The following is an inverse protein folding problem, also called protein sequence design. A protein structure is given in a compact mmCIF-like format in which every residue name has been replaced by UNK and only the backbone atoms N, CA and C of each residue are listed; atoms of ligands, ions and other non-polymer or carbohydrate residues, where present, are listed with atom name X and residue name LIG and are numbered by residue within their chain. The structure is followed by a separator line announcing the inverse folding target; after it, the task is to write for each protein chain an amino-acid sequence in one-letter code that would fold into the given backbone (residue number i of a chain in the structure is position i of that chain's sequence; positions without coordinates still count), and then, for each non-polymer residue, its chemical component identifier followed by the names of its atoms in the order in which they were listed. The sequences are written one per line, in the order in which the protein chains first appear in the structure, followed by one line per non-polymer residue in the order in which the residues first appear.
data_IF_970610940977
#
_entry.id   IF_970610940977
#
_cell.length_a   1.000
_cell.length_b   1.000
_cell.length_c   1.000
_cell.angle_alpha   90.00
_cell.angle_beta   90.00
_cell.angle_gamma   90.00
#
_symmetry.space_group_name_H-M   'P 1'
#
loop_
_entity.id
_entity.type
_entity.pdbx_description
1 polymer ?
#
# COMPACT_ATOMS: atom_id res chain seq x y z
N UNK A 1 -7.00 -11.66 -10.69
CA UNK A 1 -6.27 -12.10 -9.41
C UNK A 1 -7.19 -10.93 -8.58
N UNK A 2 -7.22 -11.49 -7.25
CA UNK A 2 -7.94 -10.82 -6.22
C UNK A 2 -6.98 -10.20 -5.19
N UNK A 3 -7.08 -9.01 -4.23
CA UNK A 3 -5.95 -8.77 -3.24
C UNK A 3 -5.77 -9.92 -2.52
N UNK A 4 -6.46 -11.09 -2.11
CA UNK A 4 -6.42 -12.00 -0.85
C UNK A 4 -4.92 -12.87 -1.68
N UNK A 5 -5.12 -13.13 -3.17
CA UNK A 5 -4.19 -14.42 -3.53
C UNK A 5 -3.22 -13.24 -4.03
N UNK A 6 -3.11 -12.07 -3.54
CA UNK A 6 -1.62 -11.31 -3.90
C UNK A 6 -0.98 -11.38 -2.66
N UNK A 7 -1.37 -11.01 -1.65
CA UNK A 7 -1.58 -11.05 -0.26
C UNK A 7 -0.65 -12.82 0.43
N UNK A 8 -1.45 -13.83 -0.58
CA UNK A 8 -0.80 -15.01 -0.19
C UNK A 8 0.64 -15.09 -1.11
N UNK A 9 1.06 -14.39 -1.79
CA UNK A 9 2.60 -14.51 -2.30
C UNK A 9 3.68 -13.77 -1.57
N UNK A 10 3.10 -13.31 -1.03
CA UNK A 10 3.75 -13.08 0.77
C UNK A 10 3.80 -13.87 2.04
N UNK A 11 3.08 -14.96 1.98
CA UNK A 11 2.79 -15.77 3.03
C UNK A 11 2.06 -15.03 3.95
N UNK A 12 0.97 -14.14 3.33
CA UNK A 12 0.58 -13.12 4.64
C UNK A 12 -0.95 -13.26 4.31
N UNK A 13 -1.75 -12.97 5.10
CA UNK A 13 -3.62 -13.36 5.16
C UNK A 13 -3.82 -11.66 5.59
N UNK A 14 -4.99 -11.45 4.95
CA UNK A 14 -5.80 -10.33 5.42
C UNK A 14 -6.66 -10.77 6.84
N UNK A 15 -6.43 -10.06 7.45
CA UNK A 15 -8.02 -10.13 8.64
C UNK A 15 -8.88 -9.94 8.20
N UNK A 16 -9.49 -8.90 7.24
CA UNK A 16 -10.77 -8.78 6.53
C UNK A 16 -11.00 -8.68 5.22
N UNK A 17 -10.99 -9.72 4.13
CA UNK A 17 -10.78 -9.62 2.70
C UNK A 17 -11.36 -8.86 1.75
N UNK A 18 -12.66 -8.32 2.57
CA UNK A 18 -13.77 -7.33 2.17
C UNK A 18 -13.19 -5.73 2.55
N UNK A 19 -12.51 -5.61 3.63
CA UNK A 19 -11.76 -4.28 3.75
C UNK A 19 -10.25 -3.80 3.91
N UNK A 20 -9.72 -4.94 4.68
CA UNK A 20 -8.41 -5.12 4.99
C UNK A 20 -7.17 -4.51 3.47
N UNK A 21 -6.64 -3.33 3.62
CA UNK A 21 -5.32 -3.40 2.50
C UNK A 21 -3.83 -3.38 3.31
N UNK A 22 -4.06 -4.28 4.11
CA UNK A 22 -2.75 -4.31 4.94
C UNK A 22 -2.63 -5.27 5.91
N UNK A 23 -1.76 -5.83 6.15
CA UNK A 23 -1.32 -7.24 7.44
C UNK A 23 0.01 -7.16 7.51
N UNK A 24 0.58 -7.21 8.83
CA UNK A 24 1.97 -7.89 9.26
C UNK A 24 1.86 -9.65 9.09
N UNK A 25 2.85 -9.56 8.64
CA UNK A 25 3.68 -11.05 8.21
C UNK A 25 3.91 -11.82 9.39
N UNK A 26 4.17 -13.13 9.56
CA UNK A 26 4.86 -13.84 10.60
C UNK A 26 6.39 -13.62 10.62
N UNK A 27 6.92 -12.80 9.31
CA UNK A 27 8.15 -12.67 9.14
C UNK A 27 8.30 -11.35 10.03
N UNK A 28 7.52 -10.25 10.28
CA UNK A 28 7.54 -9.15 10.53
C UNK A 28 7.82 -8.17 9.43
N UNK A 29 7.13 -8.39 8.43
CA UNK A 29 7.23 -7.19 7.33
C UNK A 29 5.25 -7.17 7.30
N UNK A 30 5.26 -5.60 6.59
CA UNK A 30 3.86 -5.00 6.73
C UNK A 30 4.03 -5.14 5.10
N UNK A 31 2.60 -6.02 4.70
CA UNK A 31 2.68 -6.06 3.58
C UNK A 31 1.00 -5.09 3.74
N UNK A 32 1.20 -4.69 2.33
CA UNK A 32 0.14 -3.52 2.25
C UNK A 32 -0.28 -3.28 0.53
N UNK A 33 -1.76 -2.92 0.29
CA UNK A 33 -2.02 -2.65 -1.10
C UNK A 33 -2.08 -0.94 -0.87
N UNK A 34 -1.75 -0.78 -2.27
CA UNK A 34 -1.36 0.60 -2.50
C UNK A 34 -1.56 1.25 -4.47
N UNK A 35 -2.22 2.10 -4.30
CA UNK A 35 -2.67 2.66 -5.54
C UNK A 35 -1.06 2.87 -6.41
N UNK A 36 -1.48 2.63 -7.86
CA UNK A 36 -0.11 2.41 -8.58
C UNK A 36 -0.01 3.23 -9.36
N UNK A 37 -0.79 4.48 -8.92
CA UNK A 37 -1.18 5.91 -10.21
C UNK A 37 -0.22 6.76 -9.42
N UNK A 38 -0.04 8.19 -10.84
CA UNK A 38 0.23 9.08 -10.14
C UNK A 38 -0.23 9.88 -9.74
N UNK A 39 -0.90 10.74 -8.81
CA UNK A 39 0.89 11.30 -8.42
C UNK A 39 1.34 10.30 -7.17
N UNK A 40 0.42 9.47 -6.67
CA UNK A 40 0.57 9.05 -5.16
C UNK A 40 2.05 8.15 -5.40
N UNK A 41 1.91 7.39 -6.66
CA UNK A 41 3.44 6.25 -6.85
C UNK A 41 3.95 6.84 -7.86
N UNK A 42 5.33 7.42 -7.62
CA UNK A 42 6.12 8.30 -8.29
C UNK A 42 8.17 7.08 -8.34
N UNK A 43 8.52 7.64 -9.60
CA UNK A 43 10.08 7.13 -9.60
C UNK A 43 10.75 8.36 -9.10
N UNK A 44 11.63 7.98 -8.11
CA UNK A 44 12.78 8.83 -7.78
C UNK A 44 13.39 9.38 -8.87
N UNK A 45 13.71 10.69 -8.96
CA UNK A 45 14.47 11.36 -10.09
C UNK A 45 15.69 10.78 -10.58
N UNK A 46 16.43 10.33 -9.30
CA UNK A 46 17.77 9.94 -9.73
C UNK A 46 18.21 8.38 -9.21
N UNK A 47 17.46 8.08 -8.86
CA UNK A 47 17.93 6.56 -7.67
C UNK A 47 17.04 5.39 -8.31
N UNK A 48 17.60 4.49 -8.26
CA UNK A 48 15.89 3.02 -8.60
C UNK A 48 15.28 2.53 -8.03
N UNK A 49 14.84 3.92 -7.63
CA UNK A 49 13.88 3.57 -6.60
C UNK A 49 12.33 4.34 -6.87
N UNK A 50 11.43 3.89 -6.39
CA UNK A 50 9.67 3.56 -6.34
C UNK A 50 9.55 4.90 -4.93
N UNK A 51 8.72 5.59 -4.88
CA UNK A 51 8.26 6.62 -3.58
C UNK A 51 7.17 6.67 -4.08
N UNK A 52 6.25 6.38 -2.80
CA UNK A 52 4.80 6.74 -2.61
C UNK A 52 4.33 7.31 -1.66
N UNK A 53 3.80 8.28 -2.03
CA UNK A 53 3.57 9.37 -1.01
C UNK A 53 1.87 9.30 -0.91
N UNK A 54 1.30 9.41 0.38
CA UNK A 54 -0.10 9.52 -0.09
C UNK A 54 -0.78 10.06 1.89
N UNK A 55 -1.68 10.77 1.84
CA UNK A 55 -2.59 10.75 3.38
C UNK A 55 -3.41 10.25 3.75
N UNK A 56 -3.46 9.59 4.84
CA UNK A 56 -4.07 8.17 5.42
C UNK A 56 -5.37 8.67 5.96
N UNK A 57 -5.55 9.75 6.01
CA UNK A 57 -6.93 10.84 6.15
C UNK A 57 -7.91 10.65 5.07
N UNK A 58 -7.79 10.53 3.89
CA UNK A 58 -8.33 10.98 2.59
C UNK A 58 -9.32 9.18 2.57
N UNK A 59 -8.66 8.56 3.17
CA UNK A 59 -9.12 6.90 2.93
C UNK A 59 -10.35 6.61 4.06
N UNK A 60 -11.40 6.04 3.84
CA UNK A 60 -12.63 5.83 4.61
C UNK A 60 -12.62 4.36 4.75
N UNK A 61 -13.40 4.10 5.84
CA UNK A 61 -13.87 2.21 5.88
C UNK A 61 -13.00 1.88 7.43
N UNK A 62 -13.15 0.91 7.72
CA UNK A 62 -12.44 0.25 8.75
C UNK A 62 -10.99 -0.07 8.47
N UNK A 63 -10.39 -0.74 7.30
CA UNK A 63 -8.86 -0.85 6.88
C UNK A 63 -7.86 0.59 7.01
N UNK A 64 -8.40 1.63 7.14
CA UNK A 64 -7.93 2.85 7.35
C UNK A 64 -7.44 2.69 8.82
N UNK A 65 -8.39 2.44 10.00
CA UNK A 65 -7.73 1.94 11.27
C UNK A 65 -6.73 0.65 10.97
N UNK A 66 -6.96 -0.26 10.85
CA UNK A 66 -6.19 -1.23 10.60
C UNK A 66 -4.98 -0.95 10.06
N UNK A 67 -4.97 0.16 9.02
CA UNK A 67 -3.43 0.45 8.38
C UNK A 67 -2.90 1.47 8.75
N UNK A 68 -3.82 2.90 9.52
CA UNK A 68 -2.70 3.32 10.53
C UNK A 68 -1.82 3.05 11.57
N UNK A 69 -3.07 1.71 12.17
CA UNK A 69 -2.12 0.39 13.13
C UNK A 69 -0.99 0.17 13.28
N UNK A 70 -0.87 -0.41 11.41
CA UNK A 70 0.09 -1.21 11.15
C UNK A 70 1.31 0.24 10.46
N UNK A 71 1.12 1.28 10.13
CA UNK A 71 2.05 2.09 10.32
C UNK A 71 2.63 2.40 11.45
N UNK A 72 2.07 2.61 12.37
CA UNK A 72 2.50 2.56 13.64
C UNK A 72 3.68 2.13 14.34
N UNK A 73 3.54 0.20 14.17
CA UNK A 73 3.94 -0.72 14.26
C UNK A 73 5.05 -0.24 13.35
N UNK A 74 5.21 -0.49 12.10
CA UNK A 74 5.92 0.00 10.85
C UNK A 74 7.48 0.97 11.35
N UNK A 75 6.94 2.03 12.10
CA UNK A 75 7.59 3.09 12.52
C UNK A 75 8.76 2.30 14.07
N UNK A 76 7.46 1.97 14.72
CA UNK A 76 8.13 1.62 16.19
C UNK A 76 9.06 0.74 16.24
N UNK A 77 8.78 -0.62 15.26
CA UNK A 77 9.29 -1.70 14.89
C UNK A 77 10.27 -1.84 13.45
N UNK A 78 10.86 -0.84 13.31
CA UNK A 78 11.28 -0.66 11.86
C UNK A 78 11.00 -1.78 10.67
N UNK A 79 9.89 -1.93 10.63
CA UNK A 79 9.36 -3.19 9.71
C UNK A 79 9.43 -2.77 7.90
N UNK A 80 10.20 -3.76 7.63
CA UNK A 80 10.41 -3.58 5.86
C UNK A 80 8.79 -3.71 5.53
N UNK A 81 8.46 -3.09 4.67
CA UNK A 81 7.00 -2.82 3.63
C UNK A 81 7.63 -3.69 2.21
N UNK A 82 6.14 -4.35 2.18
CA UNK A 82 5.92 -5.00 0.60
C UNK A 82 4.60 -4.77 -0.12
N UNK A 83 5.11 -4.52 -1.24
CA UNK A 83 3.73 -3.34 -1.72
C UNK A 83 3.31 -4.88 -3.18
N UNK A 84 1.73 -4.50 -2.90
CA UNK A 84 0.96 -4.94 -3.49
C UNK A 84 0.10 -3.65 -4.45
N UNK A 85 0.43 -3.36 -5.44
CA UNK A 85 0.22 -2.83 -6.36
C UNK A 85 -0.91 -2.25 -7.09
N UNK A 86 -2.08 -1.99 -6.52
CA UNK A 86 -3.58 -1.69 -7.18
C UNK A 86 -3.27 -0.89 -8.30
N UNK A 87 -3.76 -1.30 -9.48
CA UNK A 87 -3.84 -0.57 -10.84
C UNK A 87 -5.58 -0.66 -11.04
N UNK A 88 -6.21 0.56 -11.09
CA UNK A 88 -7.72 0.56 -12.10
C UNK A 88 -7.53 0.16 -12.83
N UNK A 89 -8.50 -0.24 -13.79
CA UNK A 89 -8.46 -0.78 -15.05
C UNK A 89 -8.89 0.39 -15.91
N UNK A 90 -9.70 1.68 -15.12
CA UNK A 90 -10.02 3.01 -16.05
C UNK A 90 -9.13 4.42 -15.07
N UNK A 91 -8.34 4.54 -16.00
CA UNK A 91 -7.37 5.46 -15.27
C UNK A 91 -8.15 6.96 -14.83
N UNK A 92 -9.83 7.22 -15.63
CA UNK A 92 -10.05 8.37 -14.91
C UNK A 92 -10.61 8.35 -14.07
N UNK A 93 -10.91 6.86 -13.53
CA UNK A 93 -11.42 6.59 -11.90
C UNK A 93 -10.67 7.08 -10.91
N UNK A 94 -9.42 7.43 -11.56
CA UNK A 94 -8.74 7.66 -10.38
C UNK A 94 -8.83 9.20 -9.59
N UNK A 95 -9.56 10.34 -10.00
CA UNK A 95 -9.69 10.89 -9.06
C UNK A 95 -10.78 10.35 -7.98
N UNK A 96 -11.74 9.77 -8.31
CA UNK A 96 -12.44 9.83 -7.19
C UNK A 96 -11.57 8.91 -5.88
N UNK A 97 -10.51 8.42 -6.28
CA UNK A 97 -9.75 7.55 -5.08
C UNK A 97 -9.30 8.76 -4.44
N UNK A 98 -8.15 10.23 -5.42
CA UNK A 98 -7.66 11.39 -4.76
C UNK A 98 -8.85 12.02 -4.02
N UNK A 99 -9.94 11.76 -4.36
CA UNK A 99 -11.17 12.46 -3.42
C UNK A 99 -11.56 11.20 -2.08
N UNK A 100 -10.85 10.58 -1.91
CA UNK A 100 -11.05 9.37 -1.04
C UNK A 100 -12.78 8.59 -0.73
N UNK A 101 -13.61 8.12 -2.23
CA UNK A 101 -14.57 7.44 -2.24
C UNK A 101 -14.07 6.19 -2.40
N UNK A 102 -14.82 5.21 -1.97
CA UNK A 102 -14.70 3.81 -1.62
C UNK A 102 -14.24 3.40 -2.76
N UNK A 103 -12.79 2.82 -2.77
CA UNK A 103 -11.75 2.32 -4.01
C UNK A 103 -12.80 0.73 -4.58
N UNK A 104 -13.30 -0.14 -3.55
CA UNK A 104 -13.72 -1.18 -3.32
C UNK A 104 -14.63 -1.56 -4.35
N UNK A 105 -15.64 0.06 -5.18
CA UNK A 105 -16.81 -0.01 -5.95
C UNK A 105 -15.83 0.34 -7.21
N UNK A 106 -14.27 0.42 -7.51
CA UNK A 106 -13.84 0.24 -9.12
C UNK A 106 -13.46 -0.65 -9.17
N UNK A 107 -13.16 -0.95 -10.78
CA UNK A 107 -12.40 -2.39 -11.20
C UNK A 107 -11.10 -2.27 -11.12
N UNK A 108 -10.49 -2.73 -10.34
CA UNK A 108 -8.63 -3.02 -10.49
C UNK A 108 -8.29 -4.32 -10.36
N UNK A 109 -7.12 -4.23 -10.69
CA UNK A 109 -6.54 -5.41 -10.60
C UNK A 109 -4.91 -5.26 -10.05
N UNK A 110 -4.61 -6.43 -9.17
CA UNK A 110 -3.45 -6.39 -8.36
C UNK A 110 -2.22 -6.93 -8.49
N UNK A 111 -1.04 -6.57 -8.16
CA UNK A 111 0.22 -6.90 -8.80
C UNK A 111 0.98 -6.94 -7.50
N UNK A 112 1.47 -7.81 -7.00
CA UNK A 112 2.62 -8.11 -5.66
C UNK A 112 3.91 -7.67 -6.13
N UNK A 113 4.57 -6.80 -5.74
CA UNK A 113 5.97 -6.71 -6.20
C UNK A 113 6.97 -7.26 -5.06
N UNK A 114 7.17 -8.53 -5.87
CA UNK A 114 7.52 -9.69 -4.63
C UNK A 114 9.47 -9.46 -4.46
N UNK A 115 9.62 -7.71 -5.78
CA UNK A 115 11.11 -7.65 -5.75
C UNK A 115 11.50 -6.08 -5.50
N UNK A 116 10.46 -5.57 -4.47
CA UNK A 116 10.59 -4.38 -3.62
C UNK A 116 10.34 -4.50 -2.13
N UNK A 117 11.13 -3.91 -2.03
CA UNK A 117 11.46 -3.77 -0.28
C UNK A 117 11.61 -1.85 -0.05
N UNK A 118 10.55 -1.84 0.60
CA UNK A 118 10.19 -0.97 1.15
C UNK A 118 10.16 -0.33 2.90
N UNK A 119 10.64 1.06 2.96
CA UNK A 119 10.70 1.69 4.37
C UNK A 119 9.60 2.63 4.44
N UNK A 120 9.10 2.88 5.65
CA UNK A 120 8.76 3.77 6.08
C UNK A 120 9.42 5.29 6.34
N UNK A 121 9.82 6.39 5.48
CA UNK A 121 10.23 7.52 5.39
C UNK A 121 9.50 8.77 6.10
N UNK A 122 8.48 8.74 6.30
CA UNK A 122 7.69 9.83 6.82
C UNK A 122 5.96 8.46 7.82
N UNK A 123 5.82 9.63 8.49
CA UNK A 123 4.91 9.18 9.20
C UNK A 123 4.65 9.94 10.48
N UNK A 124 3.34 10.79 10.27
CA UNK A 124 2.85 12.00 11.31
C UNK A 124 1.68 12.11 12.00
N UNK A 125 1.08 10.65 11.52
CA UNK A 125 -0.14 10.18 11.94
C UNK A 125 -1.24 10.78 11.30
N UNK A 126 -1.07 11.12 9.93
CA UNK A 126 -1.80 11.48 8.88
C UNK A 126 -1.40 11.47 7.40
N UNK A 127 0.03 12.14 7.31
CA UNK A 127 1.35 11.82 5.79
C UNK A 127 2.29 10.55 6.16
N UNK A 128 1.60 9.96 5.26
CA UNK A 128 2.93 8.57 5.07
C UNK A 128 3.99 9.02 3.66
N UNK A 129 5.18 8.62 3.75
CA UNK A 129 5.72 7.82 2.73
C UNK A 129 6.57 6.91 2.82
N UNK A 130 6.84 6.08 1.62
CA UNK A 130 7.24 5.00 1.62
C UNK A 130 8.00 4.87 0.17
N UNK A 131 9.80 4.61 1.21
CA UNK A 131 10.39 4.35 -0.42
C UNK A 131 11.13 3.36 -0.51
N UNK A 132 10.03 2.49 -2.30
CA UNK A 132 10.67 1.33 -2.59
C UNK A 132 12.28 1.09 -3.20
N UNK A 133 13.27 0.25 -2.45
CA UNK A 133 14.11 0.09 -3.06
C UNK A 133 13.76 -1.52 -4.20
N UNK A 134 14.32 -0.93 -5.05
CA UNK A 134 13.66 -2.55 -6.17
C UNK A 134 15.21 -3.36 -6.17
N UNK A 135 14.90 -3.88 -5.71
CA UNK A 135 16.07 -5.75 -5.03
C UNK A 135 16.20 -6.41 -6.74
N UNK A 136 17.32 -6.75 -7.23
CA UNK A 136 17.51 -7.03 -8.56
C UNK A 136 16.91 -8.43 -8.70
#
# INVERSE_FOLDING_TARGET
MGIISEFKKFNTDLKNPNWSVSSISSNNELIVSLWGHKPLLSKHPTERKQVYRDRIDRWSGNGRNEFKRNLDLALEENLKIRPIIAMLNNSSDFQNILEGKDGSQYPKRFNAKTNWIGELTVWDGTQFEIVFRLDQ
#
